data_IF_054036670273
#
_entry.id   IF_054036670273
#
_cell.length_a   1.000
_cell.length_b   1.000
_cell.length_c   1.000
_cell.angle_alpha   90.00
_cell.angle_beta   90.00
_cell.angle_gamma   90.00
#
_symmetry.space_group_name_H-M   'P 1'
#
loop_
_entity.id
_entity.type
_entity.pdbx_description
1 polymer ?
#
# COMPACT_ATOMS: atom_id res chain seq x y z
N UNK A 1 -37.38 16.09 18.29
CA UNK A 1 -35.84 16.36 17.25
C UNK A 1 -35.02 16.38 18.29
N UNK A 2 -34.43 14.92 18.59
CA UNK A 2 -32.50 14.43 18.90
C UNK A 2 -31.96 14.59 17.29
N UNK A 3 -30.75 15.30 17.93
CA UNK A 3 -29.69 15.38 16.66
C UNK A 3 -28.40 14.12 16.60
N UNK A 4 -28.60 14.17 15.59
CA UNK A 4 -27.42 13.06 14.91
C UNK A 4 -26.20 12.81 15.78
N UNK A 5 -25.42 12.18 17.14
CA UNK A 5 -24.12 12.13 17.56
C UNK A 5 -23.00 11.02 16.36
N UNK A 6 -22.80 12.37 16.05
CA UNK A 6 -21.62 11.74 14.84
C UNK A 6 -20.57 10.82 15.81
N UNK A 7 -20.50 9.47 15.62
CA UNK A 7 -19.36 8.93 16.14
C UNK A 7 -17.87 9.02 15.15
N UNK A 8 -16.95 9.41 15.92
CA UNK A 8 -15.59 9.78 15.63
C UNK A 8 -15.10 8.83 15.56
N UNK A 9 -14.41 8.06 14.46
CA UNK A 9 -13.62 6.90 14.55
C UNK A 9 -12.43 7.53 14.65
N UNK A 10 -11.68 6.96 15.08
CA UNK A 10 -10.48 6.47 15.60
C UNK A 10 -9.66 6.25 14.65
N UNK A 11 -8.96 7.08 13.72
CA UNK A 11 -8.32 6.84 12.43
C UNK A 11 -6.81 7.00 12.37
N UNK A 12 -6.70 4.89 12.63
CA UNK A 12 -5.36 5.21 13.20
C UNK A 12 -3.83 5.05 12.56
N UNK A 13 -3.50 6.20 12.99
CA UNK A 13 -1.62 5.78 13.14
C UNK A 13 -1.03 5.17 11.81
N UNK A 14 -1.26 6.33 10.25
CA UNK A 14 -0.38 5.63 9.20
C UNK A 14 0.44 7.64 9.12
N UNK A 15 0.15 8.41 10.28
CA UNK A 15 1.01 9.35 10.21
C UNK A 15 2.37 9.35 10.86
N UNK A 16 3.30 9.51 10.36
CA UNK A 16 4.71 9.09 11.23
C UNK A 16 5.33 10.34 12.16
N UNK A 17 5.37 10.24 12.96
CA UNK A 17 6.04 10.87 14.44
C UNK A 17 7.38 10.76 13.92
N UNK A 18 7.92 11.20 12.51
CA UNK A 18 9.64 11.58 11.87
C UNK A 18 9.54 13.20 11.64
N UNK A 19 10.27 13.43 13.04
CA UNK A 19 10.81 14.29 13.80
C UNK A 19 11.08 15.00 12.90
N UNK A 20 10.75 16.61 12.50
CA UNK A 20 10.52 17.16 11.46
C UNK A 20 11.86 18.24 11.99
N UNK A 21 12.69 17.26 12.52
CA UNK A 21 14.35 18.33 12.46
C UNK A 21 15.26 17.31 11.86
N UNK A 22 14.71 16.54 11.16
CA UNK A 22 15.53 15.40 10.01
C UNK A 22 16.02 16.16 8.79
N UNK A 23 17.06 17.00 8.39
CA UNK A 23 17.44 17.55 7.33
C UNK A 23 17.35 16.68 6.10
N UNK A 24 16.94 17.22 4.98
CA UNK A 24 17.16 16.20 3.99
C UNK A 24 18.41 16.13 3.34
N UNK A 25 18.35 14.68 3.14
CA UNK A 25 19.95 14.62 3.02
C UNK A 25 20.53 14.93 1.49
N UNK A 26 21.70 15.04 1.23
CA UNK A 26 22.60 15.27 -0.18
C UNK A 26 21.35 15.31 -1.41
N UNK A 27 20.93 14.14 -1.81
CA UNK A 27 20.28 14.03 -3.07
C UNK A 27 18.73 14.77 -2.90
N UNK A 28 18.50 15.52 -2.19
CA UNK A 28 17.45 17.19 -2.15
C UNK A 28 18.13 18.19 -3.26
N UNK A 29 19.54 18.13 -3.45
CA UNK A 29 20.13 19.13 -3.93
C UNK A 29 20.70 20.41 -3.04
N UNK A 30 21.68 20.39 -2.62
CA UNK A 30 22.37 21.30 -2.07
C UNK A 30 22.79 22.59 -2.57
N UNK A 31 22.04 23.71 -2.18
CA UNK A 31 22.48 25.28 -2.89
C UNK A 31 22.17 26.20 -2.00
N UNK A 32 22.72 26.93 -1.47
CA UNK A 32 21.97 28.56 -0.38
C UNK A 32 21.75 27.87 1.04
N UNK A 33 22.12 27.32 1.86
CA UNK A 33 21.86 27.25 3.18
C UNK A 33 21.82 29.06 3.39
N UNK A 34 20.83 29.41 4.69
CA UNK A 34 21.54 30.35 5.70
C UNK A 34 20.29 30.74 6.64
N UNK A 35 21.30 30.66 7.60
CA UNK A 35 20.90 30.33 8.99
C UNK A 35 20.67 32.14 9.65
N UNK A 36 19.39 31.59 10.41
CA UNK A 36 19.44 32.88 11.91
C UNK A 36 18.24 32.09 12.55
N UNK A 37 18.27 32.57 13.91
CA UNK A 37 16.97 31.31 14.72
C UNK A 37 16.03 31.49 15.29
N UNK A 38 15.36 30.61 16.06
CA UNK A 38 14.75 30.87 17.44
C UNK A 38 13.46 31.59 17.34
N UNK A 39 11.86 31.64 17.70
CA UNK A 39 11.20 30.02 18.07
C UNK A 39 9.76 30.54 18.18
N UNK A 40 9.03 30.04 18.71
CA UNK A 40 8.94 29.02 19.52
C UNK A 40 7.48 29.03 20.12
N UNK A 41 6.83 28.50 21.16
CA UNK A 41 5.78 27.95 22.33
C UNK A 41 4.24 27.63 22.09
N UNK A 42 3.72 26.27 22.28
CA UNK A 42 3.25 25.34 23.41
C UNK A 42 1.74 26.12 23.97
N UNK A 43 0.94 26.03 24.45
CA UNK A 43 0.37 24.77 23.84
C UNK A 43 -0.93 24.51 25.31
N UNK A 44 -1.63 22.84 25.36
CA UNK A 44 -2.65 22.68 26.17
C UNK A 44 -4.34 22.72 26.17
N UNK A 45 -5.12 21.86 26.19
CA UNK A 45 -5.57 20.95 27.33
C UNK A 45 -6.49 21.69 28.22
N UNK A 46 -7.81 20.99 28.77
CA UNK A 46 -8.15 19.97 29.46
C UNK A 46 -9.42 18.94 29.60
N UNK A 47 -9.77 17.78 29.40
CA UNK A 47 -10.71 17.91 30.51
C UNK A 47 -12.28 17.43 30.16
N UNK A 48 -12.96 16.72 31.04
CA UNK A 48 -12.86 15.27 31.75
C UNK A 48 -14.67 15.09 31.89
N UNK A 49 -14.87 13.50 32.48
CA UNK A 49 -16.25 13.20 32.94
C UNK A 49 -17.08 12.42 32.35
N UNK A 50 -17.68 11.03 32.21
CA UNK A 50 -17.55 10.06 33.02
C UNK A 50 -19.31 10.00 34.00
N UNK A 51 -19.67 8.96 34.46
CA UNK A 51 -19.65 7.65 34.41
C UNK A 51 -21.50 7.36 34.29
N UNK A 52 -21.58 5.79 33.74
CA UNK A 52 -23.03 5.05 34.35
C UNK A 52 -24.08 5.05 33.68
N UNK A 53 -25.05 4.27 33.50
CA UNK A 53 -24.91 2.80 34.36
C UNK A 53 -25.92 1.91 33.84
N UNK A 54 -25.37 0.27 33.88
CA UNK A 54 -26.30 -1.21 34.13
C UNK A 54 -27.96 -1.41 33.90
N UNK A 55 -28.17 -2.66 32.54
CA UNK A 55 -29.38 -3.04 32.98
C UNK A 55 -29.34 -4.30 31.59
N UNK A 56 -29.21 -5.12 32.87
CA UNK A 56 -29.67 -6.73 33.11
C UNK A 56 -29.94 -7.67 31.59
N UNK A 57 -29.80 -8.76 31.05
CA UNK A 57 -30.12 -10.26 31.50
C UNK A 57 -31.86 -10.34 30.82
N UNK A 58 -32.40 -11.26 30.15
CA UNK A 58 -31.66 -12.66 29.70
C UNK A 58 -32.98 -13.17 29.21
N UNK A 59 -33.08 -14.62 28.34
CA UNK A 59 -33.94 -15.15 27.90
C UNK A 59 -33.33 -16.39 26.42
N UNK A 60 -33.31 -17.28 27.05
CA UNK A 60 -32.68 -18.46 25.91
C UNK A 60 -33.72 -19.32 25.69
N UNK A 61 -34.25 -19.54 24.52
CA UNK A 61 -35.10 -20.25 23.53
C UNK A 61 -34.65 -21.59 23.09
N UNK A 62 -35.31 -22.50 23.59
CA UNK A 62 -34.78 -24.10 23.35
C UNK A 62 -34.87 -24.60 21.80
N UNK A 63 -34.22 -24.50 20.65
CA UNK A 63 -34.07 -25.20 20.11
C UNK A 63 -34.08 -26.85 19.61
N UNK A 64 -34.50 -27.01 18.80
CA UNK A 64 -34.62 -28.36 19.31
C UNK A 64 -34.63 -29.13 17.25
N UNK A 65 -32.86 -29.85 17.98
CA UNK A 65 -32.46 -30.57 16.77
C UNK A 65 -33.16 -32.25 16.48
N UNK A 66 -34.25 -31.46 15.40
CA UNK A 66 -34.74 -33.40 14.74
C UNK A 66 -34.29 -33.48 13.21
N UNK A 67 -32.95 -33.88 13.18
CA UNK A 67 -32.71 -34.65 12.29
C UNK A 67 -31.81 -36.14 12.77
N UNK A 68 -32.25 -37.32 12.64
CA UNK A 68 -32.12 -38.64 12.67
C UNK A 68 -31.23 -39.22 12.16
N UNK A 69 -30.13 -39.16 11.59
CA UNK A 69 -28.82 -39.39 11.13
C UNK A 69 -28.75 -40.83 11.31
N UNK A 70 -28.90 -42.00 10.41
CA UNK A 70 -29.01 -43.19 10.04
C UNK A 70 -27.04 -43.92 9.99
N UNK A 71 -27.44 -44.67 10.87
CA UNK A 71 -25.98 -45.71 10.61
C UNK A 71 -25.82 -46.04 9.47
N UNK A 72 -24.62 -45.99 8.82
CA UNK A 72 -24.03 -46.23 7.03
C UNK A 72 -24.46 -47.65 7.17
N UNK A 73 -24.25 -48.36 8.08
CA UNK A 73 -24.75 -49.83 7.92
C UNK A 73 -25.70 -50.02 6.86
N UNK A 74 -26.59 -49.47 6.50
CA UNK A 74 -27.91 -49.78 5.69
C UNK A 74 -27.78 -49.20 4.20
N UNK A 75 -26.65 -48.79 4.15
CA UNK A 75 -26.45 -48.18 2.95
C UNK A 75 -25.64 -49.12 1.97
N UNK A 76 -25.78 -50.41 1.67
CA UNK A 76 -24.00 -50.95 0.93
C UNK A 76 -24.98 -51.82 -0.87
N UNK A 77 -24.91 -51.08 -1.97
CA UNK A 77 -25.28 -51.42 -2.59
C UNK A 77 -25.01 -52.99 -3.20
N UNK A 78 -25.22 -53.73 -3.17
CA UNK A 78 -25.26 -55.27 -3.39
C UNK A 78 -24.53 -55.29 -4.84
N UNK A 79 -23.18 -55.01 -5.02
CA UNK A 79 -22.41 -55.46 -5.77
C UNK A 79 -21.31 -56.91 -5.36
N UNK A 80 -22.59 -58.07 -6.64
CA UNK A 80 -22.09 -59.50 -6.81
C UNK A 80 -20.75 -59.70 -6.37
N UNK A 81 -20.49 -60.63 -5.65
CA UNK A 81 -19.05 -60.55 -6.24
C UNK A 81 -18.30 -62.04 -5.23
N UNK A 82 -19.49 -63.09 -5.07
CA UNK A 82 -18.98 -64.49 -4.32
C UNK A 82 -17.75 -64.92 -4.39
N UNK A 83 -16.68 -65.10 -3.36
CA UNK A 83 -15.33 -66.06 -3.21
C UNK A 83 -14.80 -65.81 -2.19
N UNK A 84 -14.46 -66.92 -1.21
CA UNK A 84 -13.73 -67.47 -0.40
C UNK A 84 -13.14 -66.75 0.85
N UNK A 85 -14.25 -66.79 1.93
CA UNK A 85 -13.46 -66.71 3.22
C UNK A 85 -12.02 -67.67 3.55
N UNK A 86 -11.21 -66.93 3.46
CA UNK A 86 -10.05 -67.86 3.55
C UNK A 86 -8.45 -67.05 3.03
N UNK A 87 -8.23 -66.12 2.80
CA UNK A 87 -7.20 -65.19 2.59
C UNK A 87 -7.02 -63.64 3.11
N UNK A 88 -6.35 -63.09 3.87
CA UNK A 88 -6.72 -61.54 4.10
C UNK A 88 -5.96 -61.01 3.11
N UNK A 89 -6.62 -60.92 1.85
CA UNK A 89 -5.89 -60.24 0.95
C UNK A 89 -5.11 -58.66 1.20
N UNK A 90 -4.31 -57.84 1.42
CA UNK A 90 -3.78 -56.79 1.64
C UNK A 90 -4.39 -55.60 0.83
N UNK A 91 -5.25 -54.82 0.92
CA UNK A 91 -5.25 -53.60 -0.18
C UNK A 91 -4.40 -52.75 0.06
N UNK A 92 -3.54 -51.72 -0.27
CA UNK A 92 -3.01 -50.80 0.09
C UNK A 92 -3.91 -49.61 -0.04
N UNK A 93 -3.76 -48.73 1.31
CA UNK A 93 -4.59 -47.49 1.44
C UNK A 93 -4.29 -46.53 0.27
N UNK A 94 -5.49 -45.92 0.18
CA UNK A 94 -5.59 -44.61 -0.68
C UNK A 94 -4.83 -43.37 -0.32
N UNK A 95 -4.37 -43.08 -0.39
CA UNK A 95 -3.82 -41.05 -0.57
C UNK A 95 -4.97 -40.42 -0.17
N UNK A 96 -5.42 -39.62 0.92
CA UNK A 96 -6.17 -38.70 1.69
C UNK A 96 -5.57 -37.58 0.87
N UNK A 97 -6.78 -36.77 0.96
CA UNK A 97 -6.54 -35.15 0.46
C UNK A 97 -5.26 -34.20 1.41
N UNK A 98 -4.49 -33.58 0.76
CA UNK A 98 -3.16 -32.80 1.73
C UNK A 98 -3.54 -31.98 1.99
N UNK A 99 -2.91 -31.38 3.34
CA UNK A 99 -3.42 -29.58 3.47
C UNK A 99 -3.15 -28.68 3.07
N UNK A 100 -2.17 -28.88 1.98
CA UNK A 100 -2.33 -27.51 1.14
C UNK A 100 -3.32 -27.84 0.34
N UNK A 101 -3.57 -28.71 -0.03
CA UNK A 101 -4.89 -29.09 -1.52
C UNK A 101 -5.97 -28.44 -0.44
N UNK A 102 -6.51 -28.40 0.74
CA UNK A 102 -7.42 -28.04 1.38
C UNK A 102 -7.36 -27.05 2.25
N UNK A 103 -6.16 -25.79 2.12
CA UNK A 103 -6.26 -24.49 1.98
C UNK A 103 -6.73 -23.69 0.21
N UNK A 104 -6.01 -24.77 -0.43
CA UNK A 104 -6.55 -24.22 -1.84
C UNK A 104 -8.45 -24.33 -2.31
N UNK A 105 -8.75 -25.16 -1.47
CA UNK A 105 -10.62 -25.27 -1.66
C UNK A 105 -11.03 -24.16 -0.40
N UNK A 106 -10.38 -24.00 0.84
CA UNK A 106 -10.83 -23.56 1.68
C UNK A 106 -10.63 -21.70 1.48
N UNK A 107 -10.25 -21.49 0.77
CA UNK A 107 -9.52 -20.15 0.74
C UNK A 107 -10.35 -19.22 -0.91
N UNK A 108 -9.93 -18.33 -0.66
CA UNK A 108 -9.92 -17.02 -2.29
C UNK A 108 -9.09 -16.07 -2.22
N UNK A 109 -7.88 -15.96 -1.07
CA UNK A 109 -6.98 -15.51 -0.98
C UNK A 109 -5.67 -16.06 -1.40
N UNK A 110 -4.84 -14.81 -2.00
CA UNK A 110 -3.59 -15.53 -3.10
C UNK A 110 -2.77 -15.94 -2.38
N UNK A 111 -2.41 -15.33 -1.04
CA UNK A 111 -1.65 -15.72 -0.03
C UNK A 111 -1.65 -17.39 0.30
N UNK A 112 -2.60 -17.41 0.75
CA UNK A 112 -3.16 -19.33 1.26
C UNK A 112 -2.75 -19.95 0.28
N UNK A 113 -2.96 -19.56 -1.01
CA UNK A 113 -2.66 -20.47 -2.39
C UNK A 113 -1.06 -20.73 -2.58
N UNK A 114 -0.22 -19.16 -2.51
CA UNK A 114 1.08 -19.25 -2.16
C UNK A 114 2.08 -20.32 -0.91
N UNK A 115 0.97 -20.20 0.46
CA UNK A 115 1.74 -20.69 1.63
C UNK A 115 1.30 -22.20 1.03
N UNK A 116 0.45 -22.66 0.50
CA UNK A 116 -0.15 -24.14 -0.27
C UNK A 116 0.78 -24.45 -1.50
N UNK A 117 1.62 -23.37 -2.48
CA UNK A 117 2.67 -24.18 -3.40
C UNK A 117 1.98 -24.27 -4.01
N UNK A 118 0.48 -23.94 -4.38
CA UNK A 118 -0.69 -23.81 -5.49
C UNK A 118 -0.35 -22.32 -6.40
N UNK A 119 0.41 -22.00 -6.94
CA UNK A 119 1.00 -21.05 -7.89
C UNK A 119 0.25 -20.47 -8.66
N UNK A 120 0.16 -21.53 -9.81
CA UNK A 120 -1.14 -21.21 -10.54
C UNK A 120 -2.19 -20.78 -10.46
N UNK A 121 -2.96 -21.58 -9.14
CA UNK A 121 -4.42 -20.64 -8.26
C UNK A 121 -4.17 -19.90 -8.18
N UNK A 122 -2.62 -19.24 -7.27
CA UNK A 122 -2.80 -18.25 -6.70
C UNK A 122 -2.38 -17.02 -7.68
N UNK A 123 -1.91 -16.82 -8.50
CA UNK A 123 -1.76 -16.34 -10.11
C UNK A 123 -2.91 -15.53 -10.72
N UNK A 124 -3.91 -16.83 -10.79
CA UNK A 124 -5.29 -16.79 -11.61
C UNK A 124 -5.92 -15.79 -10.27
N UNK A 125 -6.27 -15.94 -9.33
CA UNK A 125 -6.42 -15.09 -7.94
C UNK A 125 -5.97 -13.34 -8.39
N UNK A 126 -4.65 -13.28 -8.21
CA UNK A 126 -3.99 -12.37 -8.37
C UNK A 126 -4.06 -11.58 -10.07
N UNK A 127 -4.73 -12.10 -10.97
CA UNK A 127 -4.73 -12.24 -11.90
C UNK A 127 -6.61 -11.73 -12.07
N UNK A 128 -7.26 -12.06 -11.49
CA UNK A 128 -8.79 -11.88 -11.39
C UNK A 128 -9.18 -10.77 -10.84
N UNK A 129 -8.52 -10.65 -9.23
CA UNK A 129 -8.81 -9.59 -8.26
C UNK A 129 -8.09 -7.87 -8.33
N UNK A 130 -6.66 -8.13 -8.82
CA UNK A 130 -6.04 -7.43 -9.07
C UNK A 130 -5.28 -6.91 -9.92
N UNK A 131 -5.54 -7.55 -11.49
CA UNK A 131 -5.22 -7.38 -12.85
C UNK A 131 -3.67 -7.63 -12.62
N UNK A 132 -2.75 -8.56 -12.45
CA UNK A 132 -1.71 -8.96 -12.47
C UNK A 132 -1.63 -9.75 -13.74
N UNK A 133 -0.51 -9.17 -14.49
CA UNK A 133 -0.13 -10.23 -15.63
C UNK A 133 1.58 -10.49 -15.73
N UNK A 134 2.23 -9.18 -15.12
CA UNK A 134 3.80 -9.96 -15.11
C UNK A 134 4.10 -10.38 -13.61
N UNK A 135 4.09 -11.41 -13.19
CA UNK A 135 4.89 -12.14 -12.15
C UNK A 135 6.04 -12.21 -11.91
N UNK A 136 6.56 -11.57 -12.72
CA UNK A 136 8.62 -11.50 -12.58
C UNK A 136 8.78 -10.94 -11.41
N UNK A 137 8.51 -10.21 -11.30
CA UNK A 137 8.94 -8.98 -10.04
C UNK A 137 8.18 -9.80 -8.44
N UNK A 138 6.99 -10.68 -8.72
CA UNK A 138 6.64 -10.83 -7.79
C UNK A 138 7.27 -12.24 -7.07
N UNK A 139 8.16 -12.99 -7.96
CA UNK A 139 9.26 -14.22 -7.63
C UNK A 139 9.69 -14.05 -6.38
N UNK A 140 10.30 -13.32 -5.69
CA UNK A 140 11.13 -13.26 -4.56
C UNK A 140 10.01 -13.42 -3.25
N UNK A 141 8.89 -12.66 -3.48
CA UNK A 141 7.74 -12.53 -2.85
C UNK A 141 7.04 -14.14 -2.29
N UNK A 142 7.01 -14.92 -3.45
CA UNK A 142 6.36 -16.22 -3.59
C UNK A 142 7.04 -16.95 -2.73
N UNK A 143 8.43 -16.76 -3.15
CA UNK A 143 9.51 -17.55 -2.75
C UNK A 143 9.47 -17.63 -1.26
N UNK A 144 9.33 -16.55 -0.56
CA UNK A 144 9.43 -16.25 0.68
C UNK A 144 8.28 -16.56 1.59
N UNK A 145 7.17 -16.41 0.76
CA UNK A 145 5.66 -16.90 1.35
C UNK A 145 5.91 -18.56 1.41
N UNK A 146 6.02 -19.05 0.48
CA UNK A 146 6.34 -20.57 -0.11
C UNK A 146 6.98 -20.98 1.49
N UNK A 147 8.23 -20.45 1.92
CA UNK A 147 9.20 -21.18 2.19
C UNK A 147 8.62 -20.75 4.32
N UNK A 148 7.73 -20.54 4.67
CA UNK A 148 7.44 -20.19 5.72
C UNK A 148 5.91 -21.23 5.73
N UNK A 149 5.18 -21.73 5.10
CA UNK A 149 4.01 -22.48 4.76
C UNK A 149 4.33 -23.86 5.37
N UNK A 150 4.98 -24.55 5.86
CA UNK A 150 5.02 -25.10 6.15
C UNK A 150 6.77 -25.76 7.17
N UNK A 151 6.30 -26.35 8.55
CA UNK A 151 7.48 -27.03 9.17
C UNK A 151 7.62 -27.87 8.85
N UNK A 152 9.21 -28.70 9.16
CA UNK A 152 9.42 -30.20 9.09
C UNK A 152 10.04 -30.05 10.87
N UNK A 153 10.08 -31.96 10.98
CA UNK A 153 10.45 -32.50 11.93
C UNK A 153 10.57 -33.98 11.62
N UNK A 154 11.45 -34.92 12.51
CA UNK A 154 11.66 -35.94 11.81
C UNK A 154 11.20 -37.07 13.19
N UNK A 155 10.45 -38.34 12.03
CA UNK A 155 9.65 -39.46 13.49
C UNK A 155 10.18 -40.41 13.39
N UNK A 156 11.12 -40.58 12.50
CA UNK A 156 11.75 -42.30 13.28
C UNK A 156 13.46 -41.25 12.42
N UNK A 157 14.38 -41.86 13.42
CA UNK A 157 15.99 -41.95 12.61
C UNK A 157 15.99 -42.53 11.53
N UNK A 158 16.82 -41.88 10.51
CA UNK A 158 17.07 -42.70 8.89
C UNK A 158 15.70 -42.62 8.08
N UNK A 159 14.63 -42.33 8.76
CA UNK A 159 13.74 -42.18 7.83
C UNK A 159 13.38 -40.78 6.84
N UNK A 160 13.21 -40.32 5.97
CA UNK A 160 12.54 -38.65 5.33
C UNK A 160 11.62 -38.09 6.78
N UNK A 161 12.27 -36.83 6.57
CA UNK A 161 11.35 -36.19 7.96
C UNK A 161 9.98 -36.14 7.39
N UNK A 162 8.91 -35.49 8.22
CA UNK A 162 7.64 -35.57 8.12
C UNK A 162 7.21 -33.66 8.26
N UNK A 163 6.12 -33.39 7.37
CA UNK A 163 5.98 -31.86 7.39
C UNK A 163 4.37 -31.73 8.03
N UNK A 164 5.20 -30.74 8.47
CA UNK A 164 3.68 -30.31 9.58
C UNK A 164 2.72 -28.74 8.99
N UNK A 165 2.12 -28.72 8.96
CA UNK A 165 0.95 -27.37 8.39
C UNK A 165 0.12 -26.64 9.20
N UNK A 166 1.18 -25.41 9.75
CA UNK A 166 0.77 -24.91 11.03
C UNK A 166 -0.62 -24.11 10.07
N UNK A 167 -1.84 -24.03 11.64
CA UNK A 167 -3.19 -23.31 10.85
C UNK A 167 -3.55 -21.97 11.63
N UNK A 168 -3.62 -21.09 11.03
CA UNK A 168 -4.50 -20.01 11.70
C UNK A 168 -5.78 -20.35 13.11
N UNK A 169 -6.42 -21.35 12.34
CA UNK A 169 -7.74 -21.64 13.01
C UNK A 169 -7.40 -23.04 13.90
N UNK A 170 -6.41 -23.00 14.31
CA UNK A 170 -5.64 -24.40 14.47
C UNK A 170 -6.77 -25.20 15.79
N UNK A 171 -7.77 -24.32 16.59
CA UNK A 171 -8.50 -25.01 17.72
C UNK A 171 -9.66 -25.72 16.98
N UNK A 172 -10.17 -25.02 16.22
CA UNK A 172 -11.54 -25.17 15.63
C UNK A 172 -11.48 -25.50 13.94
N UNK A 173 -10.47 -25.68 13.33
CA UNK A 173 -10.03 -26.03 12.05
C UNK A 173 -10.72 -27.68 11.93
N UNK A 174 -10.88 -28.70 12.60
CA UNK A 174 -11.45 -29.96 12.43
C UNK A 174 -10.33 -30.72 11.56
N UNK A 175 -10.84 -31.49 11.02
CA UNK A 175 -10.09 -32.56 10.22
C UNK A 175 -10.27 -32.18 8.55
N UNK A 176 -11.32 -31.23 8.51
CA UNK A 176 -11.35 -30.58 6.79
C UNK A 176 -11.65 -28.99 6.61
N UNK A 177 -11.23 -27.98 8.12
CA UNK A 177 -11.97 -26.60 7.83
C UNK A 177 -10.49 -25.87 7.82
N UNK A 178 -8.94 -26.38 8.36
CA UNK A 178 -8.06 -25.46 8.15
C UNK A 178 -7.58 -24.62 6.93
N UNK A 179 -6.98 -23.58 7.35
CA UNK A 179 -6.32 -22.64 6.97
C UNK A 179 -5.15 -21.93 7.52
N UNK A 180 -4.54 -21.57 6.34
CA UNK A 180 -2.81 -21.52 6.79
C UNK A 180 -2.39 -20.66 7.74
N UNK A 181 -1.49 -20.44 8.77
CA UNK A 181 -1.07 -19.41 9.41
C UNK A 181 -0.44 -18.33 8.89
N UNK A 182 -1.10 -16.83 9.58
CA UNK A 182 -1.24 -15.50 9.29
C UNK A 182 0.82 -15.50 9.28
N UNK A 183 1.58 -15.00 8.47
CA UNK A 183 3.03 -15.03 8.55
C UNK A 183 3.63 -13.41 7.91
N UNK A 184 2.73 -13.18 8.02
CA UNK A 184 2.70 -10.99 7.19
C UNK A 184 1.55 -10.75 8.24
N UNK A 185 1.47 -9.83 8.45
CA UNK A 185 0.27 -8.72 9.06
C UNK A 185 0.82 -7.50 8.67
N UNK A 186 -0.24 -6.34 8.71
CA UNK A 186 -0.85 -4.81 8.29
C UNK A 186 1.01 -4.42 9.09
N UNK A 187 0.56 -4.27 10.47
CA UNK A 187 1.53 -3.54 11.26
C UNK A 187 3.07 -3.97 10.58
N UNK A 188 3.41 -5.07 9.94
CA UNK A 188 4.58 -5.07 9.52
C UNK A 188 4.93 -4.71 8.09
N UNK A 189 4.19 -4.55 7.50
CA UNK A 189 4.31 -3.27 6.44
C UNK A 189 3.99 -1.89 6.89
N UNK A 190 3.55 -1.08 7.35
CA UNK A 190 3.12 -0.27 8.49
C UNK A 190 4.60 -0.27 8.63
N UNK A 191 5.51 -0.74 9.42
CA UNK A 191 6.73 -0.38 10.01
C UNK A 191 7.75 -0.50 8.79
N UNK A 192 7.75 -1.21 7.73
CA UNK A 192 8.44 -0.98 6.59
C UNK A 192 8.35 0.49 5.55
N UNK A 193 6.92 1.04 6.20
CA UNK A 193 6.84 2.14 5.57
C UNK A 193 8.05 3.03 6.34
N UNK A 194 7.78 3.25 7.13
CA UNK A 194 8.64 3.90 8.15
C UNK A 194 10.48 4.22 7.08
N UNK A 195 10.89 3.06 6.86
CA UNK A 195 12.14 2.91 6.03
C UNK A 195 11.84 3.60 4.84
N UNK A 196 10.75 3.62 4.06
CA UNK A 196 10.52 4.06 3.23
C UNK A 196 10.59 5.79 2.80
N UNK A 197 10.27 6.52 4.16
CA UNK A 197 10.23 7.41 4.25
C UNK A 197 11.14 8.32 4.87
N UNK A 198 12.53 7.19 5.40
CA UNK A 198 13.34 7.62 5.74
C UNK A 198 14.27 7.78 4.68
N UNK A 199 14.44 6.83 3.67
CA UNK A 199 15.09 6.71 2.50
C UNK A 199 14.43 7.89 1.99
N UNK A 200 13.44 8.59 2.21
CA UNK A 200 13.09 9.42 0.95
C UNK A 200 13.71 11.03 1.81
N UNK A 201 13.58 10.97 2.96
CA UNK A 201 14.67 11.79 3.51
C UNK A 201 15.70 12.25 3.31
N UNK A 202 16.69 11.26 2.84
CA UNK A 202 18.09 11.28 2.69
C UNK A 202 17.88 11.31 1.38
N UNK A 203 17.06 11.58 0.45
CA UNK A 203 17.11 11.71 -1.25
C UNK A 203 18.02 10.76 -1.86
N UNK A 204 17.67 9.00 -0.88
CA UNK A 204 17.69 7.57 -1.90
C UNK A 204 16.61 7.05 -2.62
N UNK A 205 16.50 8.21 -3.58
CA UNK A 205 14.48 8.17 -4.17
C UNK A 205 14.52 6.36 -5.47
N UNK A 206 15.58 5.87 -5.60
CA UNK A 206 15.02 5.25 -6.53
C UNK A 206 14.90 3.51 -5.35
N UNK A 207 15.63 3.82 -4.35
CA UNK A 207 15.87 2.42 -3.23
C UNK A 207 14.52 2.86 -2.42
N UNK A 208 13.81 4.06 -1.90
CA UNK A 208 12.94 4.26 -1.20
C UNK A 208 11.40 3.75 -2.31
N UNK A 209 11.55 4.09 -3.67
CA UNK A 209 10.75 3.97 -4.70
C UNK A 209 10.74 2.05 -4.69
N UNK A 210 11.65 1.50 -4.78
CA UNK A 210 11.50 -0.02 -4.88
C UNK A 210 10.96 -0.82 -3.45
N UNK A 211 11.55 0.14 -2.12
CA UNK A 211 11.20 -0.33 -0.83
C UNK A 211 9.19 0.18 -0.73
N UNK A 212 8.71 0.96 -1.43
CA UNK A 212 7.00 1.44 -1.27
C UNK A 212 6.71 0.75 -2.56
N UNK A 213 7.45 -0.30 -3.70
CA UNK A 213 6.67 -1.14 -4.61
C UNK A 213 6.84 -2.55 -3.79
N UNK A 214 7.48 -3.18 -2.85
CA UNK A 214 8.01 -3.95 -2.02
C UNK A 214 6.64 -4.17 -1.19
N UNK A 215 6.59 -2.87 -0.69
CA UNK A 215 4.94 -2.82 0.21
C UNK A 215 3.76 -3.31 -0.32
N UNK A 216 3.67 -2.18 -1.31
CA UNK A 216 2.56 -1.73 -2.73
C UNK A 216 2.68 -3.73 -3.03
N UNK A 217 3.08 -3.96 -3.42
CA UNK A 217 2.85 -5.34 -3.74
C UNK A 217 2.69 -6.61 -2.71
N UNK A 218 3.24 -6.35 -1.76
CA UNK A 218 2.93 -7.32 -0.31
C UNK A 218 1.37 -7.39 0.19
N UNK A 219 0.67 -6.10 -0.34
CA UNK A 219 -0.43 -5.70 0.36
C UNK A 219 -1.70 -6.90 -0.05
N UNK A 220 -1.79 -7.53 -1.14
CA UNK A 220 -2.32 -8.25 -1.63
C UNK A 220 -1.77 -9.74 -1.72
N UNK A 221 -1.27 -9.49 -0.52
CA UNK A 221 -0.57 -11.01 0.14
C UNK A 221 -1.30 -10.68 1.46
N UNK A 222 -1.73 -10.49 2.07
CA UNK A 222 -2.08 -9.84 3.45
C UNK A 222 -3.42 -11.15 4.14
N UNK A 223 -3.70 -11.35 4.91
CA UNK A 223 -4.64 -12.15 5.80
C UNK A 223 -5.27 -10.91 6.44
N UNK A 224 -6.40 -10.16 6.55
CA UNK A 224 -6.76 -8.89 7.26
C UNK A 224 -8.19 -9.39 8.27
N UNK A 225 -8.50 -9.38 9.64
CA UNK A 225 -9.78 -9.71 10.04
C UNK A 225 -10.69 -8.91 10.36
N UNK A 226 -10.72 -7.44 9.71
CA UNK A 226 -11.77 -6.46 10.16
C UNK A 226 -11.56 -5.66 8.71
N UNK A 227 -12.95 -5.26 8.81
CA UNK A 227 -13.16 -3.99 7.48
C UNK A 227 -12.15 -2.57 7.49
N UNK A 228 -11.97 -2.18 8.99
CA UNK A 228 -10.96 -1.29 9.19
C UNK A 228 -9.52 -1.26 8.65
N UNK A 229 -8.82 -2.46 8.56
CA UNK A 229 -7.73 -3.07 8.23
C UNK A 229 -7.80 -3.14 6.71
N UNK A 230 -9.02 -3.45 6.25
CA UNK A 230 -8.95 -3.34 4.79
C UNK A 230 -8.87 -1.92 3.92
N UNK A 231 -9.97 -1.10 4.59
CA UNK A 231 -9.43 0.57 4.64
C UNK A 231 -8.19 0.87 4.61
N UNK A 232 -7.35 0.65 5.77
CA UNK A 232 -6.09 1.21 6.10
C UNK A 232 -5.27 0.75 4.79
N UNK A 233 -5.20 -0.73 4.12
CA UNK A 233 -4.77 -1.61 3.61
C UNK A 233 -4.87 -1.06 2.41
N UNK A 234 -5.96 -0.58 1.58
CA UNK A 234 -6.44 0.59 0.49
C UNK A 234 -5.46 1.77 0.95
N UNK A 235 -5.93 2.69 1.81
CA UNK A 235 -4.80 3.56 2.53
C UNK A 235 -3.86 3.62 2.08
N UNK A 236 -3.01 2.35 2.38
CA UNK A 236 -1.26 2.24 2.21
C UNK A 236 -1.06 2.06 0.66
N UNK A 237 -1.96 1.20 -0.10
CA UNK A 237 -1.61 1.11 -1.38
C UNK A 237 -1.89 2.83 -2.08
N UNK A 238 -2.51 3.39 -1.63
CA UNK A 238 -2.62 4.61 -1.99
C UNK A 238 -1.18 5.40 -1.46
N UNK A 239 -0.87 5.75 0.07
CA UNK A 239 0.33 6.00 0.27
C UNK A 239 1.60 5.61 -0.74
N UNK A 240 1.89 4.50 -0.73
CA UNK A 240 2.83 3.70 -1.77
C UNK A 240 2.57 4.04 -3.23
N UNK A 241 1.19 4.16 -3.60
CA UNK A 241 1.61 4.64 -5.09
C UNK A 241 1.56 6.47 -5.68
N UNK A 242 0.83 7.27 -4.31
CA UNK A 242 1.56 8.75 -4.44
C UNK A 242 3.18 8.84 -4.41
N UNK A 243 4.22 8.06 -3.51
CA UNK A 243 5.37 8.58 -3.12
C UNK A 243 5.97 7.65 -4.50
N UNK A 244 5.70 6.61 -5.04
CA UNK A 244 6.43 5.63 -6.55
C UNK A 244 6.21 6.89 -7.26
N UNK A 245 4.94 7.50 -7.33
CA UNK A 245 4.57 8.41 -8.39
C UNK A 245 5.69 9.41 -8.69
N UNK A 246 5.08 10.21 -7.32
CA UNK A 246 6.17 11.74 -6.94
C UNK A 246 7.61 11.31 -6.99
N UNK A 247 8.52 10.43 -6.82
CA UNK A 247 9.69 9.98 -6.47
C UNK A 247 10.29 9.54 -8.17
N UNK A 248 9.56 8.86 -8.78
CA UNK A 248 9.98 8.56 -10.45
C UNK A 248 9.92 9.98 -10.97
N UNK A 249 9.06 10.86 -10.72
CA UNK A 249 8.83 12.25 -11.68
C UNK A 249 10.15 13.09 -11.39
N UNK A 250 10.53 12.92 -10.13
CA UNK A 250 11.36 13.78 -9.72
C UNK A 250 12.79 13.10 -10.27
N UNK A 251 12.87 11.89 -9.72
CA UNK A 251 14.24 11.16 -10.38
C UNK A 251 14.13 11.68 -11.84
N UNK A 252 13.34 11.56 -12.90
CA UNK A 252 13.22 11.68 -14.27
C UNK A 252 13.29 13.10 -14.90
N UNK A 253 13.02 13.95 -13.44
CA UNK A 253 13.02 15.71 -13.52
C UNK A 253 14.69 15.95 -13.41
N UNK A 254 15.48 15.02 -12.92
CA UNK A 254 16.71 15.23 -12.57
C UNK A 254 17.67 15.06 -13.72
N UNK A 255 17.20 14.17 -14.29
CA UNK A 255 17.78 13.18 -15.74
C UNK A 255 17.73 14.42 -17.15
N UNK A 256 16.55 15.26 -17.24
CA UNK A 256 16.41 15.93 -18.24
C UNK A 256 17.33 17.32 -18.57
N UNK A 257 17.76 17.58 -19.72
CA UNK A 257 18.47 18.60 -19.89
C UNK A 257 17.58 20.11 -19.54
N UNK A 258 18.71 21.19 -19.57
CA UNK A 258 18.50 22.46 -18.64
C UNK A 258 18.65 23.90 -19.86
N UNK A 259 18.90 23.60 -21.11
CA UNK A 259 19.64 24.16 -22.13
C UNK A 259 19.07 25.56 -22.75
N UNK A 260 17.61 24.52 -23.02
CA UNK A 260 16.21 25.63 -23.76
C UNK A 260 15.64 25.99 -22.64
N UNK A 261 14.91 27.36 -22.78
CA UNK A 261 13.68 27.72 -21.98
C UNK A 261 12.32 26.35 -22.41
N UNK A 262 12.08 26.36 -23.09
CA UNK A 262 11.17 24.92 -22.98
C UNK A 262 11.37 23.53 -22.16
N UNK A 263 12.32 23.27 -22.15
CA UNK A 263 12.87 22.50 -21.27
C UNK A 263 12.96 23.30 -19.91
N UNK A 264 13.13 24.17 -19.23
CA UNK A 264 13.20 25.02 -18.48
C UNK A 264 11.92 24.92 -17.67
N UNK A 265 11.02 25.27 -18.89
CA UNK A 265 9.46 25.33 -18.22
C UNK A 265 8.66 24.03 -18.13
N UNK A 266 9.63 22.86 -18.70
CA UNK A 266 9.02 21.54 -18.44
C UNK A 266 9.47 20.84 -17.35
N UNK A 267 10.67 21.07 -16.44
CA UNK A 267 11.34 20.98 -15.52
C UNK A 267 10.46 21.61 -14.01
N UNK A 268 9.73 22.83 -14.72
CA UNK A 268 9.15 23.45 -13.44
C UNK A 268 7.77 22.95 -13.66
N UNK A 269 6.96 22.75 -14.74
CA UNK A 269 5.84 21.75 -14.42
C UNK A 269 6.16 20.48 -14.12
N UNK A 270 6.99 19.79 -13.80
CA UNK A 270 7.12 18.50 -13.35
C UNK A 270 7.48 18.67 -11.54
N UNK A 271 8.31 19.88 -11.58
CA UNK A 271 8.23 20.14 -9.82
C UNK A 271 6.62 20.66 -9.19
N UNK A 272 5.99 21.67 -9.98
CA UNK A 272 4.57 21.54 -9.84
C UNK A 272 3.63 20.93 -9.93
N UNK A 273 3.77 19.58 -10.69
CA UNK A 273 3.02 18.58 -10.28
C UNK A 273 3.46 17.82 -9.14
N UNK A 274 4.19 17.66 -8.96
CA UNK A 274 5.04 17.05 -7.60
C UNK A 274 4.53 17.62 -6.32
N UNK A 275 4.49 19.15 -6.18
CA UNK A 275 3.67 19.39 -5.56
C UNK A 275 1.71 19.36 -4.92
N UNK A 276 1.56 18.41 -5.96
CA UNK A 276 -0.08 17.71 -5.96
C UNK A 276 0.14 16.13 -5.38
N UNK A 277 1.33 15.72 -5.09
CA UNK A 277 1.32 14.18 -4.83
C UNK A 277 0.86 14.25 -3.04
N UNK A 278 0.18 13.44 -2.88
CA UNK A 278 -0.31 13.32 -1.14
C UNK A 278 0.82 12.16 -0.47
N UNK A 279 2.13 13.20 0.17
CA UNK A 279 2.72 12.91 0.81
C UNK A 279 2.63 13.39 2.46
N UNK A 280 3.35 13.26 3.24
CA UNK A 280 3.92 13.61 4.73
C UNK A 280 3.88 14.83 4.55
N UNK A 281 4.12 15.47 5.45
CA UNK A 281 4.32 17.33 5.74
C UNK A 281 5.79 17.63 5.23
N UNK A 282 6.62 17.01 5.72
CA UNK A 282 7.85 16.68 6.04
C UNK A 282 8.77 16.35 4.65
N UNK A 283 8.13 15.63 3.72
CA UNK A 283 8.52 15.29 2.70
C UNK A 283 7.56 17.21 1.06
N UNK A 284 6.62 17.16 1.72
CA UNK A 284 5.60 18.34 0.91
C UNK A 284 6.60 19.52 1.51
N UNK A 285 6.87 19.74 2.26
CA UNK A 285 8.00 21.08 2.43
C UNK A 285 9.24 20.99 1.35
N UNK A 286 9.80 19.94 1.25
CA UNK A 286 11.00 19.45 0.68
C UNK A 286 10.99 19.84 -1.24
N UNK A 287 9.71 19.19 -1.39
CA UNK A 287 9.01 19.93 -2.35
C UNK A 287 8.48 20.87 -2.99
N UNK A 288 8.49 21.73 -1.70
CA UNK A 288 7.74 22.72 -2.11
C UNK A 288 8.31 23.64 -2.56
N UNK A 289 9.91 23.94 -1.24
CA UNK A 289 11.39 24.27 -1.52
C UNK A 289 11.73 24.11 -3.18
N UNK A 290 11.79 23.47 -3.43
CA UNK A 290 12.37 22.75 -4.57
C UNK A 290 11.70 23.46 -5.83
N UNK A 291 10.12 23.48 -5.41
CA UNK A 291 9.41 24.18 -6.58
C UNK A 291 9.38 25.57 -6.89
N UNK A 292 9.42 26.20 -5.67
CA UNK A 292 9.35 27.40 -5.26
C UNK A 292 11.08 27.97 -5.53
N UNK A 293 12.07 27.70 -5.68
CA UNK A 293 13.33 27.60 -6.12
C UNK A 293 13.54 27.70 -7.50
N UNK A 294 12.77 26.63 -8.53
CA UNK A 294 12.72 26.64 -9.71
C UNK A 294 11.86 27.88 -10.46
N UNK A 295 10.75 27.78 -9.83
CA UNK A 295 9.56 28.87 -10.35
C UNK A 295 10.18 30.57 -10.25
N UNK A 296 11.11 31.11 -8.92
CA UNK A 296 11.87 31.68 -8.61
C UNK A 296 12.70 32.41 -9.56
N UNK A 297 13.54 31.21 -10.41
CA UNK A 297 14.51 31.16 -11.16
C UNK A 297 14.07 31.58 -12.89
N UNK A 298 12.91 30.90 -13.30
CA UNK A 298 12.33 30.74 -14.01
C UNK A 298 11.35 32.56 -14.24
N UNK A 299 11.12 32.95 -13.30
CA UNK A 299 10.81 33.94 -13.35
C UNK A 299 9.35 34.54 -13.13
N UNK A 300 8.66 32.96 -12.82
CA UNK A 300 7.40 33.02 -12.51
C UNK A 300 6.90 33.12 -10.98
N UNK A 301 6.91 34.72 -10.88
CA UNK A 301 6.51 35.02 -9.42
C UNK A 301 4.98 35.02 -8.75
N UNK A 302 3.95 35.00 -9.51
CA UNK A 302 3.19 34.77 -9.32
C UNK A 302 2.69 33.33 -8.35
N UNK A 303 2.99 32.40 -9.42
CA UNK A 303 2.88 31.29 -9.01
C UNK A 303 3.43 30.34 -7.93
N UNK A 304 5.21 31.48 -7.73
CA UNK A 304 6.21 31.16 -6.82
C UNK A 304 5.54 31.47 -5.48
N UNK A 305 4.79 32.69 -5.42
CA UNK A 305 4.30 33.10 -4.23
C UNK A 305 3.36 31.82 -3.61
N UNK A 306 2.23 31.42 -4.48
CA UNK A 306 1.33 30.18 -4.48
C UNK A 306 2.26 29.05 -3.45
N UNK A 307 3.06 28.62 -3.71
CA UNK A 307 4.28 28.15 -3.28
C UNK A 307 4.71 28.26 -1.82
N UNK A 308 5.46 29.74 -1.93
CA UNK A 308 6.13 30.21 -0.58
C UNK A 308 4.66 30.19 0.36
N UNK A 309 3.37 30.76 -0.19
CA UNK A 309 2.43 30.51 0.62
C UNK A 309 2.40 28.92 1.62
N UNK A 310 1.86 28.43 0.82
CA UNK A 310 1.59 27.02 0.82
C UNK A 310 2.26 25.97 1.85
N UNK A 311 3.86 26.17 1.17
CA UNK A 311 5.02 26.01 2.42
C UNK A 311 5.03 26.80 3.55
N UNK A 312 4.65 27.76 3.77
CA UNK A 312 4.67 28.41 5.19
C UNK A 312 3.61 27.90 5.66
N UNK A 313 2.29 27.90 5.29
CA UNK A 313 1.29 27.15 6.22
C UNK A 313 1.65 25.81 6.40
N UNK A 314 2.57 24.89 5.95
CA UNK A 314 2.69 23.25 6.56
C UNK A 314 4.01 23.67 7.64
N UNK A 315 4.32 24.60 8.24
CA UNK A 315 5.04 24.95 9.49
C UNK A 315 6.52 24.64 9.29
N UNK A 316 7.58 24.71 8.51
CA UNK A 316 8.57 24.52 8.28
C UNK A 316 9.81 25.23 9.44
N UNK A 317 10.80 24.11 9.38
CA UNK A 317 11.69 24.82 10.51
C UNK A 317 12.48 25.81 10.35
N UNK A 318 12.31 27.23 11.08
CA UNK A 318 12.69 28.45 11.19
C UNK A 318 13.41 29.14 9.99
N UNK A 319 14.61 28.63 9.45
CA UNK A 319 15.58 28.90 8.61
C UNK A 319 14.78 28.66 6.99
N UNK A 320 13.99 27.76 7.44
CA UNK A 320 13.34 27.75 5.73
C UNK A 320 12.28 28.15 5.96
N UNK A 321 11.48 28.89 6.56
CA UNK A 321 10.20 29.36 7.25
C UNK A 321 11.08 31.05 6.70
N UNK A 322 11.78 31.78 7.34
CA UNK A 322 13.05 32.92 6.74
C UNK A 322 13.22 33.05 5.46
N UNK A 323 13.80 31.95 4.66
CA UNK A 323 14.00 31.79 3.35
C UNK A 323 13.02 32.52 2.79
N UNK A 324 11.85 31.34 2.89
CA UNK A 324 10.57 31.38 2.00
C UNK A 324 9.72 32.58 2.09
N UNK A 325 9.92 33.25 3.55
CA UNK A 325 8.98 34.89 3.62
C UNK A 325 10.10 35.92 3.11
N UNK A 326 11.51 35.62 2.63
CA UNK A 326 12.17 36.79 2.21
C UNK A 326 12.38 36.55 0.47
N UNK A 327 11.69 35.59 0.03
CA UNK A 327 11.29 34.77 -1.17
C UNK A 327 9.94 35.60 -1.86
N UNK A 328 8.55 35.35 -0.77
CA UNK A 328 7.93 35.60 -1.01
C UNK A 328 7.85 37.05 -1.21
N UNK A 329 7.99 37.95 -0.24
CA UNK A 329 8.29 39.57 -0.56
C UNK A 329 9.18 40.21 -1.86
N UNK A 330 10.19 39.27 -2.33
CA UNK A 330 10.41 39.35 -3.13
C UNK A 330 9.75 39.03 -4.94
N UNK A 331 8.75 38.04 -4.48
CA UNK A 331 8.11 37.79 -5.69
C UNK A 331 6.31 38.80 -5.85
N UNK A 332 6.16 39.17 -4.44
CA UNK A 332 4.94 40.17 -4.23
C UNK A 332 5.12 41.84 -4.90
N UNK A 333 6.76 42.19 -4.83
CA UNK A 333 6.79 43.31 -6.00
C UNK A 333 6.95 43.21 -7.24
N UNK A 334 6.35 41.78 -7.95
CA UNK A 334 6.24 41.72 -9.37
C UNK A 334 5.30 40.43 -9.81
N UNK A 335 4.33 40.73 -8.99
CA UNK A 335 3.39 39.52 -9.33
C UNK A 335 2.51 38.98 -10.64
N UNK A 336 3.62 38.97 -11.36
CA UNK A 336 4.01 38.39 -12.77
C UNK A 336 4.37 37.12 -12.98
N UNK A 337 3.71 35.98 -14.58
CA UNK A 337 4.38 34.99 -14.77
C UNK A 337 4.87 35.21 -15.57
N UNK A 338 6.38 35.29 -16.31
CA UNK A 338 7.01 35.52 -17.30
C UNK A 338 6.78 34.51 -18.38
N UNK A 339 6.48 33.25 -17.85
CA UNK A 339 6.29 32.49 -18.66
C UNK A 339 4.71 31.16 -18.61
N UNK A 340 3.63 31.56 -19.66
CA UNK A 340 2.62 30.26 -19.36
C UNK A 340 3.49 28.58 -19.30
N UNK A 341 3.03 28.07 -18.57
CA UNK A 341 3.00 26.60 -18.25
C UNK A 341 1.87 25.50 -18.61
N UNK A 342 1.72 24.39 -18.59
CA UNK A 342 0.52 23.50 -18.82
C UNK A 342 0.28 23.19 -17.33
N UNK A 343 0.37 24.35 -16.55
CA UNK A 343 -0.03 24.04 -15.09
C UNK A 343 -1.03 25.19 -14.68
N UNK A 344 -2.16 24.17 -13.70
CA UNK A 344 -3.17 25.31 -13.11
C UNK A 344 -3.15 24.75 -11.99
N UNK A 345 -3.08 25.77 -11.07
CA UNK A 345 -3.02 25.27 -9.36
C UNK A 345 -4.54 25.71 -9.13
N UNK A 346 -5.44 25.99 -9.25
CA UNK A 346 -6.68 25.61 -9.15
C UNK A 346 -7.96 24.47 -9.52
N UNK A 347 -7.64 23.45 -10.61
CA UNK A 347 -7.96 22.48 -11.17
C UNK A 347 -7.21 21.49 -11.16
N UNK A 348 -8.16 20.36 -10.29
CA UNK A 348 -7.34 19.26 -9.91
C UNK A 348 -7.67 18.42 -10.57
N UNK A 349 -6.24 17.60 -11.03
CA UNK A 349 -5.73 17.12 -11.79
C UNK A 349 -5.13 15.89 -11.45
N UNK A 350 -5.61 14.48 -12.26
CA UNK A 350 -4.44 13.30 -11.47
C UNK A 350 -2.99 13.45 -12.12
N UNK A 351 -1.84 13.13 -11.81
CA UNK A 351 -0.43 12.83 -12.54
C UNK A 351 -0.58 11.40 -13.95
N UNK A 352 -0.36 11.64 -14.80
CA UNK A 352 -0.34 10.40 -15.87
C UNK A 352 1.20 9.88 -15.30
N UNK A 353 1.30 8.38 -14.67
CA UNK A 353 2.42 7.89 -14.42
C UNK A 353 3.21 7.04 -15.57
N UNK A 354 3.74 7.45 -16.42
CA UNK A 354 4.13 7.37 -17.61
C UNK A 354 4.46 8.69 -18.72
N UNK A 355 3.57 9.28 -18.59
CA UNK A 355 4.19 10.98 -19.23
C UNK A 355 4.60 11.77 -18.93
N UNK A 356 3.83 11.63 -17.16
CA UNK A 356 4.55 12.90 -16.24
C UNK A 356 3.40 13.77 -16.78
N UNK A 357 2.37 14.19 -17.02
CA UNK A 357 0.98 14.61 -17.43
C UNK A 357 0.04 15.30 -16.91
N UNK A 358 -0.53 16.51 -15.97
CA UNK A 358 -1.37 16.58 -16.02
C UNK A 358 -2.65 15.85 -16.31
N UNK A 359 -3.33 15.18 -15.95
CA UNK A 359 -4.92 14.56 -16.09
C UNK A 359 -5.87 15.50 -15.57
N UNK A 360 -6.26 16.54 -15.97
CA UNK A 360 -7.81 17.67 -15.47
C UNK A 360 -8.70 16.78 -15.39
N UNK A 361 -9.68 16.81 -14.72
CA UNK A 361 -11.04 16.22 -14.58
C UNK A 361 -11.58 16.73 -15.74
N UNK A 362 -12.44 15.35 -16.21
CA UNK A 362 -13.38 15.43 -17.02
C UNK A 362 -12.88 14.57 -18.39
N UNK A 363 -11.37 14.45 -18.55
CA UNK A 363 -11.10 13.91 -19.71
C UNK A 363 -10.72 12.39 -19.52
N UNK A 364 -10.57 11.17 -20.40
CA UNK A 364 -10.83 9.80 -20.17
C UNK A 364 -9.22 9.67 -19.52
N UNK A 365 -9.41 8.86 -18.63
CA UNK A 365 -8.32 8.41 -17.77
C UNK A 365 -8.53 6.94 -17.32
N UNK A 366 -7.24 6.17 -17.65
CA UNK A 366 -7.61 4.83 -17.37
C UNK A 366 -6.16 4.77 -15.92
N UNK A 367 -7.01 3.45 -15.53
CA UNK A 367 -6.58 3.40 -14.02
C UNK A 367 -5.78 2.02 -13.78
N UNK A 368 -4.72 2.03 -13.21
CA UNK A 368 -4.36 0.47 -12.37
C UNK A 368 -5.47 0.09 -11.71
N UNK A 369 -5.63 -1.37 -11.68
CA UNK A 369 -6.47 -2.08 -10.74
C UNK A 369 -5.85 -1.92 -9.11
N UNK A 370 -4.90 -2.74 -9.28
CA UNK A 370 -4.05 -2.77 -7.77
C UNK A 370 -4.05 -1.50 -7.02
N UNK A 371 -3.26 -0.11 -8.02
CA UNK A 371 -2.47 0.98 -7.26
C UNK A 371 -3.71 2.12 -7.47
N UNK A 372 -4.90 1.96 -7.81
CA UNK A 372 -5.48 3.38 -9.00
C UNK A 372 -4.44 4.56 -9.59
N UNK A 373 -3.23 3.99 -9.99
CA UNK A 373 -2.51 5.11 -10.64
C UNK A 373 -2.93 5.27 -12.11
N UNK A 374 -3.11 6.59 -12.37
CA UNK A 374 -3.79 7.27 -13.79
C UNK A 374 -3.10 7.21 -14.49
N UNK A 375 -3.32 7.12 -16.02
CA UNK A 375 -2.74 6.40 -17.33
C UNK A 375 -3.58 7.47 -18.29
N UNK A 376 -2.65 8.53 -19.22
CA UNK A 376 -3.47 8.36 -20.81
C UNK A 376 -3.91 7.67 -21.46
N UNK A 377 -4.94 7.27 -22.39
CA UNK A 377 -5.72 6.29 -22.92
C UNK A 377 -4.62 5.60 -23.73
N UNK A 378 -3.74 6.46 -24.35
CA UNK A 378 -3.01 5.92 -25.09
C UNK A 378 -2.12 4.68 -24.54
N UNK A 379 -2.10 4.01 -23.15
CA UNK A 379 -1.42 3.51 -22.63
C UNK A 379 -2.36 2.33 -21.67
N UNK A 380 -3.44 2.53 -22.57
CA UNK A 380 -4.77 1.07 -21.80
C UNK A 380 -3.59 -0.25 -22.72
N UNK A 381 -3.93 -1.23 -21.46
CA UNK A 381 -3.16 -2.62 -22.57
C UNK A 381 -1.56 -2.71 -21.74
N UNK A 382 -0.89 -1.65 -21.18
CA UNK A 382 0.41 -1.13 -20.97
C UNK A 382 0.41 -1.77 -19.34
N UNK A 383 1.79 -2.85 -18.98
CA UNK A 383 2.35 -2.90 -17.70
C UNK A 383 2.30 -1.20 -16.84
N UNK A 384 1.87 -1.19 -15.62
CA UNK A 384 1.57 0.06 -14.72
C UNK A 384 3.15 0.04 -14.67
N UNK A 385 3.35 1.34 -14.67
CA UNK A 385 5.13 1.95 -14.28
C UNK A 385 5.22 1.77 -12.38
N UNK A 386 4.23 1.78 -11.77
CA UNK A 386 4.27 1.73 -10.30
C UNK A 386 4.41 0.54 -9.94
N UNK A 387 3.51 -0.29 -10.18
CA UNK A 387 3.49 -1.61 -9.77
C UNK A 387 4.48 -2.81 -10.06
N UNK A 388 4.61 -2.40 -11.39
CA UNK A 388 5.53 -3.39 -12.57
C UNK A 388 5.14 -4.96 -13.20
N UNK A 389 3.56 -4.92 -12.57
CA UNK A 389 3.14 -6.12 -12.72
C UNK A 389 1.85 -6.28 -13.04
N UNK A 390 1.10 -4.90 -13.02
CA UNK A 390 -0.49 -4.68 -13.23
C UNK A 390 -0.60 -4.78 -14.65
N UNK A 391 -1.30 -5.17 -14.70
CA UNK A 391 -2.06 -4.53 -16.59
C UNK A 391 -3.39 -3.35 -16.12
N UNK A 392 -3.72 -2.42 -17.49
CA UNK A 392 -4.95 -1.62 -16.89
C UNK A 392 -5.67 -2.61 -17.91
N UNK A 393 -7.03 -2.96 -17.35
CA UNK A 393 -8.28 -3.45 -18.07
C UNK A 393 -8.63 -3.10 -19.50
N UNK A 394 -8.55 -4.31 -20.22
CA UNK A 394 -8.50 -3.82 -21.65
C UNK A 394 -9.76 -3.28 -22.46
#
# INVERSE_FOLDING_TARGET
MPSSIAAKGRAGQMVADLDMDASGGEGWGEDAELHLDEDGFMDAQEGLGDEGAIGKEEGEGWDVEEDLDLPPELDVPSVGGGGAEGEGFFVPPTKGTSPTQMWCNNSQLAVDHILAGSFETAMRLLHDQVGVVQFGPYKQLFMQNLSRGRTCYLGLPSLPYLHSYPLRNWKDSGAKGGLPAVGLRLSDLISRLQQGYQLTTAGRFEEAVDRFRAILLSVPLLVVDNKQEIAEAQQLITICKEYIIGLTMETERKKLPKDTLDQQKRLCEMAAYFTHCSLQPVHMVLVLRTALNLFFKLRNFKTAAGFARRLLELGPKPEVAQQTRKILAACEKSLTDAHQLNYDPHNPFDICAASFTPLYRGRPVEKCPLSGACYCPKYKGEVCRVTQVSCKPL
#
